data_IF_230495205539
#
_entry.id   IF_230495205539
#
_cell.length_a   1.000
_cell.length_b   1.000
_cell.length_c   1.000
_cell.angle_alpha   90.00
_cell.angle_beta   90.00
_cell.angle_gamma   90.00
#
_symmetry.space_group_name_H-M   'P 1'
#
loop_
_entity.id
_entity.type
_entity.pdbx_description
1 polymer ?
#
# COMPACT_ATOMS: atom_id res chain seq x y z
N UNK A 1 25.60 -1.32 -24.69
CA UNK A 1 24.56 -0.57 -24.72
C UNK A 1 24.46 0.79 -24.36
N UNK A 2 25.31 0.94 -23.56
CA UNK A 2 25.57 2.58 -22.76
C UNK A 2 25.93 3.38 -23.80
N UNK A 3 26.84 2.63 -24.08
CA UNK A 3 27.77 3.79 -25.40
C UNK A 3 27.32 3.99 -26.54
N UNK A 4 26.70 3.48 -27.01
CA UNK A 4 25.74 3.48 -28.36
C UNK A 4 24.90 4.78 -28.09
N UNK A 5 24.48 4.86 -26.87
CA UNK A 5 23.02 5.68 -26.67
C UNK A 5 23.65 7.06 -26.83
N UNK A 6 25.06 7.01 -25.76
CA UNK A 6 25.98 8.34 -25.59
C UNK A 6 26.31 8.48 -26.77
N UNK A 7 26.97 8.42 -27.54
CA UNK A 7 27.51 8.85 -29.14
C UNK A 7 26.15 9.38 -29.73
N UNK A 8 25.22 8.66 -29.85
CA UNK A 8 23.38 9.07 -30.36
C UNK A 8 23.39 10.49 -29.60
N UNK A 9 23.41 10.59 -28.62
CA UNK A 9 23.09 11.98 -27.78
C UNK A 9 23.94 13.40 -28.45
N UNK A 10 25.22 12.72 -28.14
CA UNK A 10 26.27 13.58 -28.36
C UNK A 10 26.26 14.07 -30.06
N UNK A 11 25.82 12.97 -30.75
CA UNK A 11 25.42 13.37 -32.67
C UNK A 11 24.64 14.44 -32.43
N UNK A 12 23.31 14.31 -31.41
CA UNK A 12 22.55 15.25 -31.69
C UNK A 12 22.28 16.53 -30.70
N UNK A 13 23.57 16.54 -29.98
CA UNK A 13 23.51 18.23 -29.49
C UNK A 13 23.14 17.91 -27.75
N UNK A 14 22.68 16.71 -27.84
CA UNK A 14 21.94 16.38 -26.66
C UNK A 14 22.00 16.40 -24.75
N UNK A 15 23.65 15.88 -25.51
CA UNK A 15 24.37 15.65 -23.95
C UNK A 15 24.66 16.74 -23.20
N UNK A 16 24.44 17.70 -23.31
CA UNK A 16 24.95 18.90 -22.72
C UNK A 16 23.44 19.78 -21.73
N UNK A 17 22.34 18.97 -22.13
CA UNK A 17 21.06 19.46 -21.62
C UNK A 17 20.76 18.76 -20.18
N UNK A 18 20.23 19.37 -19.20
CA UNK A 18 19.99 19.63 -18.11
C UNK A 18 19.01 18.14 -17.66
N UNK A 19 18.01 17.72 -18.65
CA UNK A 19 17.49 16.53 -19.45
C UNK A 19 18.40 15.58 -19.42
N UNK A 20 19.37 15.44 -20.12
CA UNK A 20 20.25 14.42 -19.90
C UNK A 20 20.91 14.37 -18.70
N UNK A 21 21.21 15.06 -18.13
CA UNK A 21 21.87 15.15 -16.33
C UNK A 21 21.13 14.29 -15.75
N UNK A 22 19.85 14.97 -15.66
CA UNK A 22 19.13 14.28 -14.91
C UNK A 22 18.55 12.76 -15.18
N UNK A 23 18.47 12.48 -16.57
CA UNK A 23 18.62 11.09 -17.25
C UNK A 23 19.44 10.26 -16.42
N UNK A 24 21.09 10.81 -16.71
CA UNK A 24 21.84 10.13 -16.14
C UNK A 24 21.86 9.75 -14.41
N UNK A 25 22.15 10.71 -13.97
CA UNK A 25 21.62 10.61 -12.46
C UNK A 25 20.61 9.76 -12.02
N UNK A 26 19.16 9.79 -12.68
CA UNK A 26 18.09 8.15 -12.09
C UNK A 26 18.82 7.23 -12.82
N UNK A 27 19.57 6.53 -13.61
CA UNK A 27 19.78 6.35 -14.12
C UNK A 27 20.71 5.15 -12.75
N UNK A 28 21.70 6.27 -12.76
CA UNK A 28 22.92 5.84 -11.66
C UNK A 28 22.20 5.74 -10.46
N UNK A 29 20.87 6.54 -10.19
CA UNK A 29 20.38 6.32 -8.43
C UNK A 29 20.04 4.82 -8.61
N UNK A 30 19.37 4.21 -10.22
CA UNK A 30 18.50 2.56 -9.99
C UNK A 30 19.58 2.17 -10.08
N UNK A 31 21.14 1.65 -10.56
CA UNK A 31 22.24 1.21 -10.22
C UNK A 31 22.03 0.60 -8.91
N UNK A 32 22.77 1.62 -8.07
CA UNK A 32 23.05 1.57 -6.93
C UNK A 32 22.11 1.08 -6.01
N UNK A 33 20.79 1.54 -6.43
CA UNK A 33 19.43 0.54 -5.66
C UNK A 33 19.68 -0.67 -5.82
N UNK A 34 19.97 -1.05 -7.58
CA UNK A 34 19.62 -2.72 -7.82
C UNK A 34 21.08 -3.13 -6.85
N UNK A 35 22.08 -2.59 -6.81
CA UNK A 35 23.64 -3.29 -6.41
C UNK A 35 22.99 -3.35 -4.80
N UNK A 36 22.68 -2.33 -3.76
CA UNK A 36 22.35 -2.13 -3.13
C UNK A 36 21.41 -2.81 -2.08
N UNK A 37 20.10 -3.20 -2.95
CA UNK A 37 19.14 -3.63 -2.32
C UNK A 37 18.95 -2.44 -1.23
N UNK A 38 18.51 -1.59 -1.12
CA UNK A 38 18.62 -0.54 0.12
C UNK A 38 17.15 0.25 0.32
N UNK A 39 16.12 0.11 0.79
CA UNK A 39 15.06 0.49 0.42
C UNK A 39 15.07 2.01 1.29
N UNK A 40 16.36 1.95 2.39
CA UNK A 40 16.71 3.18 2.88
C UNK A 40 17.04 4.66 1.95
N UNK A 41 18.26 3.89 0.68
CA UNK A 41 18.39 4.57 0.18
C UNK A 41 17.77 4.73 -0.91
N UNK A 42 16.54 4.48 -1.74
CA UNK A 42 15.65 4.62 -2.36
C UNK A 42 15.03 5.73 -1.81
N UNK A 43 14.38 5.57 -0.50
CA UNK A 43 13.25 6.74 0.17
C UNK A 43 13.93 7.82 0.21
N UNK A 44 15.83 8.30 0.52
CA UNK A 44 16.10 9.42 0.94
C UNK A 44 16.46 10.06 -0.65
N UNK A 45 16.91 9.00 -1.99
CA UNK A 45 16.49 9.79 -3.01
C UNK A 45 15.30 10.51 -3.69
N UNK A 46 14.42 9.57 -3.48
CA UNK A 46 12.86 10.32 -4.01
C UNK A 46 12.43 11.24 -3.37
N UNK A 47 13.20 11.85 -1.86
CA UNK A 47 13.01 12.64 -1.06
C UNK A 47 13.37 14.16 -1.34
N UNK A 48 14.84 13.64 -1.80
CA UNK A 48 16.23 15.12 -2.12
C UNK A 48 15.76 15.35 -3.51
N UNK A 49 15.42 14.73 -4.49
CA UNK A 49 15.02 14.47 -5.90
C UNK A 49 13.66 15.70 -6.25
N UNK A 50 12.70 14.95 -5.41
CA UNK A 50 11.43 15.86 -4.94
C UNK A 50 11.57 17.16 -4.89
N UNK A 51 12.38 17.39 -3.08
CA UNK A 51 12.81 19.07 -2.99
C UNK A 51 13.61 19.42 -3.88
N UNK A 52 14.59 19.28 -4.68
CA UNK A 52 15.60 20.03 -5.66
C UNK A 52 14.77 19.97 -6.36
N UNK A 53 13.42 19.94 -7.44
CA UNK A 53 12.94 20.20 -8.18
C UNK A 53 11.40 20.99 -7.76
N UNK A 54 11.30 20.39 -6.79
CA UNK A 54 10.35 21.29 -6.23
C UNK A 54 10.51 22.44 -5.77
N UNK A 55 11.52 22.54 -5.25
CA UNK A 55 12.26 24.43 -4.78
C UNK A 55 12.51 25.18 -5.94
N UNK A 56 12.82 24.72 -7.19
CA UNK A 56 12.94 25.26 -8.49
C UNK A 56 11.95 25.68 -9.36
N UNK A 57 10.21 25.52 -8.41
CA UNK A 57 9.41 25.99 -9.03
C UNK A 57 9.21 26.83 -8.51
N UNK A 58 8.84 28.37 -9.47
CA UNK A 58 8.84 29.82 -8.56
C UNK A 58 6.68 29.79 -8.46
N UNK A 59 6.39 28.76 -7.13
CA UNK A 59 5.69 29.02 -6.49
C UNK A 59 4.25 28.38 -7.20
N UNK A 60 4.71 27.10 -7.70
CA UNK A 60 3.98 26.57 -8.36
C UNK A 60 3.31 24.97 -7.29
N UNK A 61 2.22 25.08 -7.59
CA UNK A 61 1.91 23.69 -7.19
C UNK A 61 1.88 22.05 -7.71
N UNK A 62 2.21 20.86 -7.25
CA UNK A 62 2.70 19.64 -7.72
C UNK A 62 2.22 18.96 -7.21
N UNK A 63 1.11 17.79 -7.76
CA UNK A 63 0.38 16.81 -7.43
C UNK A 63 1.57 15.46 -7.79
N UNK A 64 1.77 14.84 -6.89
CA UNK A 64 2.93 13.31 -7.02
C UNK A 64 1.59 12.34 -6.70
N UNK A 65 1.92 11.17 -7.50
CA UNK A 65 1.04 9.50 -7.22
C UNK A 65 2.16 8.69 -6.45
N UNK A 66 2.28 8.20 -5.60
CA UNK A 66 3.12 7.02 -5.11
C UNK A 66 2.76 6.06 -4.16
N UNK A 67 2.91 4.96 -3.84
CA UNK A 67 2.87 3.94 -3.22
C UNK A 67 2.44 4.17 -1.55
N UNK A 68 1.82 3.77 -0.95
CA UNK A 68 1.23 4.29 -0.06
C UNK A 68 2.26 4.31 1.26
N UNK A 69 2.83 3.74 0.82
CA UNK A 69 3.99 3.67 2.07
C UNK A 69 4.84 4.82 1.88
N UNK A 70 5.24 5.11 0.86
CA UNK A 70 5.54 6.72 0.35
C UNK A 70 5.01 7.89 1.16
N UNK A 71 4.04 8.05 1.26
CA UNK A 71 2.75 9.11 1.05
C UNK A 71 2.56 9.09 2.86
N UNK A 72 2.72 8.08 3.31
CA UNK A 72 1.93 8.52 4.95
C UNK A 72 3.13 9.21 5.36
N UNK A 73 2.61 10.33 6.05
CA UNK A 73 3.49 11.29 6.71
C UNK A 73 3.72 10.60 8.25
N UNK A 74 3.49 9.77 9.01
CA UNK A 74 4.25 8.85 9.65
C UNK A 74 4.57 8.03 9.63
N UNK A 75 4.65 7.33 8.50
CA UNK A 75 5.00 6.37 8.33
C UNK A 75 6.69 6.23 8.19
N UNK A 76 7.40 5.23 8.58
CA UNK A 76 9.13 4.86 8.43
C UNK A 76 9.58 4.23 6.95
N UNK A 77 10.14 3.80 6.55
CA UNK A 77 10.64 3.53 5.48
C UNK A 77 10.93 2.61 5.44
N UNK A 78 11.30 2.05 6.51
CA UNK A 78 12.23 0.53 7.42
C UNK A 78 11.46 0.09 8.07
N UNK A 79 11.40 -1.42 8.56
CA UNK A 79 10.64 -2.09 9.42
C UNK A 79 12.27 -1.70 10.80
N UNK A 80 12.75 -1.48 10.61
CA UNK A 80 13.95 -0.68 12.18
C UNK A 80 13.45 0.53 12.15
N UNK A 81 12.43 1.01 11.84
CA UNK A 81 12.35 2.96 12.28
C UNK A 81 13.18 3.69 11.84
N UNK A 82 14.47 3.22 11.39
CA UNK A 82 15.46 4.41 11.31
C UNK A 82 15.61 5.38 10.18
N UNK A 83 14.21 5.39 8.73
CA UNK A 83 14.59 6.32 8.07
C UNK A 83 12.85 6.99 7.81
N UNK A 84 12.37 8.00 8.08
CA UNK A 84 11.40 8.51 7.61
C UNK A 84 10.62 8.46 6.07
N UNK A 85 9.06 8.21 6.13
CA UNK A 85 8.92 7.73 4.48
C UNK A 85 9.05 9.16 3.61
N UNK A 86 9.22 9.31 2.83
CA UNK A 86 9.58 10.53 1.81
C UNK A 86 8.56 11.94 2.40
N UNK A 87 7.11 11.03 2.56
CA UNK A 87 6.03 12.21 3.31
C UNK A 87 6.59 13.06 4.51
N UNK A 88 6.96 11.90 5.52
CA UNK A 88 7.28 12.44 6.27
C UNK A 88 8.68 13.44 6.49
N UNK A 89 9.42 13.32 5.53
CA UNK A 89 11.04 14.12 5.04
C UNK A 89 10.31 15.43 4.39
N UNK A 90 9.29 15.32 3.87
CA UNK A 90 8.54 16.27 2.72
C UNK A 90 7.45 17.51 3.76
N UNK A 91 7.30 16.64 5.17
CA UNK A 91 6.42 17.48 6.25
C UNK A 91 7.62 18.17 7.28
N UNK A 92 8.52 17.76 7.44
CA UNK A 92 10.11 18.10 7.94
C UNK A 92 10.56 19.47 7.46
N UNK A 93 10.43 19.92 5.87
CA UNK A 93 10.62 20.96 5.36
C UNK A 93 9.65 21.61 5.06
N UNK A 94 8.35 21.33 3.97
CA UNK A 94 7.13 21.83 3.67
C UNK A 94 5.83 22.26 5.11
N UNK A 95 6.01 21.39 5.74
CA UNK A 95 5.03 21.67 6.87
C UNK A 95 3.03 21.44 6.38
N UNK A 96 2.71 22.63 6.57
CA UNK A 96 1.18 22.46 6.38
C UNK A 96 1.23 22.38 4.92
N UNK A 97 2.36 23.01 4.20
CA UNK A 97 2.19 23.30 2.73
C UNK A 97 2.14 21.98 2.12
N UNK A 98 2.22 21.02 2.79
CA UNK A 98 2.05 19.45 2.06
C UNK A 98 1.07 18.92 2.45
N UNK A 99 0.07 18.53 1.82
CA UNK A 99 -1.28 17.49 1.52
C UNK A 99 -0.92 16.31 0.96
N UNK A 100 -0.89 14.69 2.07
CA UNK A 100 -0.86 13.81 1.41
C UNK A 100 -2.52 13.22 1.32
N UNK A 101 -2.99 12.25 0.73
CA UNK A 101 -4.55 11.60 0.70
C UNK A 101 -4.17 9.73 -0.01
N UNK A 102 -4.39 9.13 1.15
CA UNK A 102 -4.26 7.82 1.06
C UNK A 102 -5.73 7.70 -0.20
N UNK A 103 -5.53 7.25 -1.24
CA UNK A 103 -6.81 6.96 -1.90
C UNK A 103 -7.07 5.75 -2.53
N UNK A 104 -5.86 4.05 -1.69
CA UNK A 104 -6.26 2.72 -2.36
C UNK A 104 -7.88 2.66 -1.79
N UNK A 105 -8.08 3.06 -0.79
CA UNK A 105 -9.58 2.43 -0.31
C UNK A 105 -10.84 3.75 -0.93
N UNK A 106 -10.45 4.46 -1.03
CA UNK A 106 -11.72 5.32 -1.44
C UNK A 106 -12.60 5.63 -2.58
N UNK A 107 -11.71 4.60 -3.49
CA UNK A 107 -12.46 3.73 -4.64
C UNK A 107 -13.10 2.84 -5.03
N UNK A 108 -13.57 2.10 -3.43
CA UNK A 108 -14.08 0.86 -3.03
C UNK A 108 -14.90 1.22 -1.60
N UNK A 109 -16.11 1.27 -2.76
CA UNK A 109 -17.20 1.61 -1.65
C UNK A 109 -18.02 0.56 -2.09
N UNK A 110 -18.83 -0.19 -1.13
CA UNK A 110 -19.66 -1.41 -0.71
C UNK A 110 -20.58 -1.44 -2.34
N UNK A 111 -20.59 -2.79 -2.99
CA UNK A 111 -21.04 -2.68 -4.43
C UNK A 111 -22.28 -3.27 -3.85
N UNK A 112 -22.71 -3.86 -2.83
CA UNK A 112 -23.98 -4.68 -2.58
C UNK A 112 -23.83 -5.12 -1.02
N UNK A 113 -25.32 -5.30 -0.46
CA UNK A 113 -25.43 -6.06 0.45
C UNK A 113 -25.54 -7.12 0.44
N UNK A 114 -25.10 -8.01 1.36
CA UNK A 114 -25.47 -9.52 1.07
C UNK A 114 -25.68 -10.13 2.65
N UNK A 115 -26.06 -11.32 2.41
CA UNK A 115 -26.41 -12.30 4.06
C UNK A 115 -25.53 -13.14 3.86
N UNK A 116 -24.73 -12.93 5.06
CA UNK A 116 -24.37 -14.16 5.43
C UNK A 116 -24.45 -15.10 6.78
N UNK A 117 -23.80 -16.50 6.58
CA UNK A 117 -24.66 -16.91 7.92
C UNK A 117 -23.20 -17.31 8.45
N UNK A 118 -22.80 -16.86 9.49
CA UNK A 118 -21.21 -17.71 9.99
C UNK A 118 -21.88 -18.00 11.47
N UNK A 119 -21.53 -19.14 12.63
CA UNK A 119 -21.75 -19.47 13.09
C UNK A 119 -23.28 -19.69 13.34
N UNK A 120 -24.01 -20.22 12.52
CA UNK A 120 -25.06 -20.30 12.48
C UNK A 120 -26.20 -18.89 12.71
N UNK A 121 -25.39 -17.93 12.75
CA UNK A 121 -26.02 -16.74 13.24
C UNK A 121 -26.01 -15.75 11.44
N UNK A 122 -27.03 -15.39 10.96
CA UNK A 122 -27.20 -14.12 9.92
C UNK A 122 -26.72 -12.71 10.16
N UNK A 123 -25.86 -12.36 9.14
CA UNK A 123 -25.51 -11.16 9.58
C UNK A 123 -25.43 -10.29 8.50
N UNK A 124 -26.02 -9.10 8.07
CA UNK A 124 -25.67 -8.35 7.00
C UNK A 124 -24.09 -7.98 6.70
N UNK A 125 -23.73 -8.35 5.47
CA UNK A 125 -22.34 -7.88 5.02
C UNK A 125 -22.44 -7.42 3.41
N UNK A 126 -21.37 -6.20 3.97
CA UNK A 126 -20.95 -5.00 2.63
C UNK A 126 -19.91 -6.12 2.23
N UNK A 127 -20.57 -6.44 0.72
CA UNK A 127 -19.26 -6.54 -0.61
C UNK A 127 -18.48 -5.56 -0.95
N UNK A 128 -17.46 -5.72 -0.99
CA UNK A 128 -16.48 -4.65 -1.66
C UNK A 128 -15.56 -5.06 -3.01
N UNK A 129 -16.34 -6.35 -3.19
CA UNK A 129 -15.74 -7.04 -4.65
C UNK A 129 -14.51 -8.07 -4.36
N UNK A 130 -14.11 -8.41 -5.41
CA UNK A 130 -13.27 -9.69 -6.05
C UNK A 130 -12.16 -9.14 -6.85
N UNK A 131 -11.35 -10.11 -6.56
CA UNK A 131 -9.37 -9.36 -7.03
C UNK A 131 -9.18 -10.59 -7.36
N UNK A 132 -8.65 -10.89 -8.28
CA UNK A 132 -7.98 -11.71 -9.30
C UNK A 132 -6.57 -11.50 -8.31
N UNK A 133 -6.00 -13.33 -7.78
CA UNK A 133 -5.03 -13.19 -6.97
C UNK A 133 -3.82 -14.25 -7.61
N UNK A 134 -4.55 -14.49 -8.66
CA UNK A 134 -3.91 -16.03 -9.49
C UNK A 134 -2.51 -16.34 -10.14
N UNK A 135 -2.29 -14.83 -10.23
CA UNK A 135 -0.63 -14.34 -10.54
C UNK A 135 0.07 -14.43 -9.48
N UNK A 136 -0.22 -14.56 -8.25
CA UNK A 136 1.01 -14.35 -6.81
C UNK A 136 0.46 -15.48 -6.51
N UNK A 137 -0.65 -16.01 -5.82
CA UNK A 137 -1.01 -16.44 -4.72
C UNK A 137 -1.63 -18.17 -4.69
N UNK A 138 -0.06 -18.51 -5.01
CA UNK A 138 0.16 -19.88 -5.79
C UNK A 138 -1.45 -21.00 -6.38
N UNK A 139 -2.10 -21.31 -5.37
CA UNK A 139 -3.42 -22.25 -6.13
C UNK A 139 -5.11 -21.66 -5.77
N UNK A 140 -4.87 -20.65 -5.60
CA UNK A 140 -5.77 -19.42 -5.33
C UNK A 140 -5.83 -18.82 -6.99
N UNK A 141 -7.16 -18.65 -6.69
CA UNK A 141 -7.82 -17.76 -8.64
C UNK A 141 -8.23 -16.25 -7.80
N UNK A 142 -9.21 -16.06 -6.70
CA UNK A 142 -9.76 -15.19 -6.76
C UNK A 142 -9.71 -14.78 -5.05
N UNK A 143 -10.02 -13.25 -4.53
CA UNK A 143 -10.59 -12.81 -3.29
C UNK A 143 -11.50 -12.52 -3.20
N UNK A 144 -12.57 -12.33 -2.35
CA UNK A 144 -13.64 -11.14 -2.23
C UNK A 144 -13.49 -11.17 -0.92
N UNK A 145 -14.46 -9.93 -0.61
CA UNK A 145 -14.17 -9.06 0.67
C UNK A 145 -15.60 -8.56 1.13
N UNK A 146 -15.76 -9.07 2.53
CA UNK A 146 -16.56 -8.45 3.06
C UNK A 146 -16.63 -7.96 4.39
N UNK A 147 -17.12 -7.19 4.77
CA UNK A 147 -17.30 -6.68 5.93
C UNK A 147 -19.03 -7.39 6.72
N UNK A 148 -18.94 -7.90 7.84
CA UNK A 148 -20.06 -8.10 8.73
C UNK A 148 -20.31 -6.53 9.75
N UNK A 149 -21.89 -6.43 9.10
CA UNK A 149 -21.98 -5.18 9.90
C UNK A 149 -22.69 -5.68 11.36
N UNK A 150 -21.81 -5.08 12.65
CA UNK A 150 -22.54 -5.54 13.65
C UNK A 150 -21.67 -6.22 14.49
N UNK A 151 -21.08 -6.86 13.43
CA UNK A 151 -20.87 -8.22 14.28
C UNK A 151 -19.75 -8.50 15.38
N UNK A 152 -19.20 -7.70 16.07
CA UNK A 152 -17.75 -7.53 16.74
C UNK A 152 -18.04 -8.21 17.96
N UNK A 153 -18.97 -7.62 18.70
CA UNK A 153 -19.63 -8.20 19.91
C UNK A 153 -19.48 -10.01 20.28
N UNK A 154 -19.73 -10.18 18.82
CA UNK A 154 -20.42 -11.88 18.90
C UNK A 154 -18.73 -12.67 18.48
N UNK A 155 -17.81 -11.49 18.14
CA UNK A 155 -16.37 -12.51 17.60
C UNK A 155 -15.27 -12.00 18.54
N UNK A 156 -15.59 -10.75 19.51
CA UNK A 156 -14.39 -10.27 19.78
C UNK A 156 -13.30 -11.31 20.72
N UNK A 157 -13.94 -12.32 21.34
CA UNK A 157 -13.66 -13.35 22.13
C UNK A 157 -13.34 -14.61 21.82
N UNK A 158 -13.78 -15.27 20.17
CA UNK A 158 -13.88 -16.12 19.65
C UNK A 158 -11.61 -16.37 19.60
N UNK A 159 -11.86 -17.47 19.28
CA UNK A 159 -9.93 -18.28 19.33
C UNK A 159 -9.26 -17.77 17.78
N UNK A 160 -8.38 -17.10 18.37
CA UNK A 160 -7.02 -16.63 16.98
C UNK A 160 -7.12 -18.18 16.32
N UNK A 161 -6.79 -17.90 15.31
CA UNK A 161 -6.08 -18.96 14.40
C UNK A 161 -4.89 -19.01 13.48
N UNK A 162 -4.04 -17.03 13.68
CA UNK A 162 -2.90 -16.79 13.26
C UNK A 162 -2.64 -15.40 13.89
N UNK A 163 -1.36 -15.11 13.80
CA UNK A 163 -0.64 -13.38 14.53
C UNK A 163 -1.80 -12.77 13.99
N UNK A 164 -1.54 -11.65 14.60
CA UNK A 164 -2.28 -10.05 14.04
C UNK A 164 -1.33 -9.83 12.98
N UNK A 165 -2.14 -9.45 11.80
CA UNK A 165 -1.60 -8.99 10.38
C UNK A 165 -1.71 -7.71 9.95
N UNK A 166 -0.83 -6.81 9.73
CA UNK A 166 -1.38 -5.53 8.82
C UNK A 166 -2.14 -5.79 7.89
N UNK A 167 -3.13 -5.05 7.60
CA UNK A 167 -3.89 -5.43 6.49
C UNK A 167 -4.05 -4.34 5.40
N UNK A 168 -2.69 -3.94 4.87
CA UNK A 168 -2.47 -3.13 3.83
C UNK A 168 -3.17 -3.40 2.53
N UNK A 169 -3.90 -4.48 2.25
CA UNK A 169 -3.64 -4.86 0.83
C UNK A 169 -5.29 -5.64 1.10
N UNK A 170 -6.15 -4.72 2.08
CA UNK A 170 -7.73 -4.72 1.72
C UNK A 170 -8.06 -3.09 1.03
N UNK A 171 -9.27 -4.01 0.41
CA UNK A 171 -9.71 -2.62 -0.56
C UNK A 171 -10.95 -1.65 0.12
N UNK A 172 -10.98 -1.84 1.06
CA UNK A 172 -11.73 -0.71 2.30
C UNK A 172 -10.51 -0.34 3.24
N UNK A 173 -10.84 0.84 4.12
CA UNK A 173 -10.77 1.13 5.28
C UNK A 173 -10.48 0.00 6.81
N UNK A 174 -9.74 -0.20 7.27
CA UNK A 174 -10.17 -1.54 8.22
C UNK A 174 -9.79 -0.27 10.35
N UNK A 175 -11.32 -0.41 10.78
CA UNK A 175 -11.70 0.77 11.98
C UNK A 175 -11.58 -0.40 12.91
N UNK A 176 -11.50 -0.28 14.26
CA UNK A 176 -11.39 -1.27 15.59
C UNK A 176 -12.81 -1.39 15.87
N UNK A 177 -13.23 -2.68 16.02
CA UNK A 177 -14.54 -3.35 15.82
C UNK A 177 -15.25 -3.64 15.01
N UNK A 178 -14.56 -3.92 13.65
CA UNK A 178 -14.99 -4.40 12.59
C UNK A 178 -14.39 -5.92 12.24
N UNK A 179 -15.56 -6.39 11.57
CA UNK A 179 -15.37 -8.08 11.24
C UNK A 179 -15.43 -8.19 9.86
N UNK A 180 -14.45 -9.08 9.36
CA UNK A 180 -14.36 -8.89 7.97
C UNK A 180 -14.29 -10.41 7.58
N UNK A 181 -14.38 -11.06 6.37
CA UNK A 181 -14.99 -12.44 5.89
C UNK A 181 -14.44 -12.41 4.31
N UNK A 182 -13.13 -13.29 3.99
CA UNK A 182 -12.60 -13.44 2.73
C UNK A 182 -12.89 -14.48 2.37
N UNK A 183 -13.56 -14.54 1.32
CA UNK A 183 -13.83 -15.49 0.52
C UNK A 183 -12.79 -16.03 -0.45
N UNK A 184 -11.93 -17.41 -0.89
CA UNK A 184 -11.00 -17.72 -1.03
C UNK A 184 -11.52 -18.20 -2.20
N UNK A 185 -11.66 -18.48 -3.48
CA UNK A 185 -11.87 -19.50 -4.71
C UNK A 185 -10.02 -20.20 -5.39
N UNK A 186 -10.11 -21.13 -4.78
CA UNK A 186 -9.03 -22.19 -6.08
C UNK A 186 -9.31 -22.06 -7.27
N UNK A 187 -7.88 -22.45 -7.81
CA UNK A 187 -8.00 -22.92 -9.36
C UNK A 187 -9.06 -23.86 -9.83
N UNK A 188 -9.00 -25.16 -8.63
CA UNK A 188 -10.10 -25.95 -8.52
C UNK A 188 -11.21 -26.04 -8.49
N UNK A 189 -11.74 -24.55 -8.24
CA UNK A 189 -12.98 -24.37 -8.20
C UNK A 189 -13.67 -24.42 -6.93
N UNK A 190 -12.89 -24.78 -6.26
CA UNK A 190 -12.82 -25.25 -4.53
C UNK A 190 -13.19 -23.81 -3.86
N UNK A 191 -14.08 -23.69 -2.63
CA UNK A 191 -14.06 -22.06 -1.70
C UNK A 191 -13.65 -22.42 -0.16
N UNK A 192 -13.29 -21.61 0.21
CA UNK A 192 -12.90 -21.76 1.25
C UNK A 192 -13.51 -20.08 2.13
N UNK A 193 -13.86 -20.20 3.22
CA UNK A 193 -13.95 -18.32 3.35
C UNK A 193 -12.88 -18.41 5.20
N UNK A 194 -11.99 -17.31 5.62
CA UNK A 194 -11.72 -16.92 6.31
C UNK A 194 -12.14 -15.80 6.87
N UNK A 195 -12.25 -15.55 8.25
CA UNK A 195 -12.78 -14.52 9.21
C UNK A 195 -11.32 -14.33 9.94
N UNK A 196 -11.55 -12.48 10.24
CA UNK A 196 -10.78 -11.73 10.73
C UNK A 196 -11.61 -10.37 11.57
N UNK A 197 -11.28 -10.25 12.43
CA UNK A 197 -11.47 -9.05 13.09
C UNK A 197 -10.26 -8.08 13.56
N UNK A 198 -10.67 -6.56 13.56
CA UNK A 198 -10.11 -5.90 14.10
C UNK A 198 -10.16 -4.84 15.72
N UNK A 199 -8.86 -5.42 16.54
CA UNK A 199 -9.21 -5.15 17.65
C UNK A 199 -8.64 -3.89 18.24
N UNK A 200 -8.31 -3.50 16.70
CA UNK A 200 -7.66 -1.80 17.13
C UNK A 200 -6.11 -1.77 17.11
N UNK A 201 -5.76 -2.45 16.67
CA UNK A 201 -3.79 -2.78 16.50
C UNK A 201 -3.15 -2.56 15.80
N UNK A 202 -2.22 -1.02 16.04
CA UNK A 202 -1.78 -1.00 14.74
C UNK A 202 -0.57 -1.37 14.38
N UNK A 203 0.09 -2.33 13.61
CA UNK A 203 1.80 -2.00 12.95
C UNK A 203 2.12 -1.22 12.02
N UNK A 204 3.49 -0.49 12.86
CA UNK A 204 3.64 0.25 11.45
C UNK A 204 3.20 1.74 10.39
N UNK A 205 2.00 2.28 11.33
CA UNK A 205 1.24 3.09 10.93
C UNK A 205 -0.04 2.31 10.19
N UNK A 206 0.17 1.03 10.24
CA UNK A 206 -1.31 0.11 9.88
C UNK A 206 -2.02 -0.37 10.31
N UNK A 207 -3.48 -0.29 10.23
CA UNK A 207 -4.32 -1.09 11.35
C UNK A 207 -4.44 -2.34 10.91
N UNK A 208 -4.08 -3.34 11.58
CA UNK A 208 -4.16 -4.67 11.69
C UNK A 208 -5.61 -5.45 11.74
N UNK A 209 -5.64 -6.93 11.22
CA UNK A 209 -6.65 -7.82 11.89
C UNK A 209 -6.24 -8.76 12.12
N UNK A 210 -6.34 -9.56 13.05
CA UNK A 210 -6.87 -10.93 13.45
C UNK A 210 -7.29 -11.82 12.90
N UNK A 211 -6.73 -13.20 12.39
CA UNK A 211 -7.48 -14.25 11.60
C UNK A 211 -8.38 -15.02 12.89
N UNK A 212 -9.62 -15.43 13.05
CA UNK A 212 -10.32 -16.18 14.30
C UNK A 212 -11.25 -17.39 13.90
N UNK A 213 -11.45 -18.88 14.46
CA UNK A 213 -12.12 -19.24 14.14
C UNK A 213 -13.34 -19.44 14.83
N UNK A 214 -14.62 -19.06 13.67
CA UNK A 214 -16.47 -18.47 14.56
C UNK A 214 -16.79 -19.82 15.23
N UNK A 215 -17.09 -19.93 16.48
CA UNK A 215 -17.86 -21.05 17.12
C UNK A 215 -19.21 -20.09 17.34
#
# INVERSE_FOLDING_TARGET
TGARYQDYLEERGLADTEDYRLTLEAIQQGKTFAERGSDIYRENRMAENFIREFDALDGESVMGIYGAAHTDPDAMADSAGTVPSMAAQLVERYGDSLHTEDISWIAWEPQRTDTLTVAGKEYQASYFGEEDISGWAGDYQSRAFWRLEGAYEDFEDCPESSDVLPCNDYPMPIEAGQVFVLGYTRKDGTSERKYYRSDGEVWNGMDCTTEFIPE
#
